data_IF_219030593387
#
_entry.id   IF_219030593387
#
_cell.length_a   1.000
_cell.length_b   1.000
_cell.length_c   1.000
_cell.angle_alpha   90.00
_cell.angle_beta   90.00
_cell.angle_gamma   90.00
#
_symmetry.space_group_name_H-M   'P 1'
#
loop_
_entity.id
_entity.type
_entity.pdbx_description
1 polymer ?
#
# COMPACT_ATOMS: atom_id res chain seq x y z
N UNK A 1 24.78 15.72 2.25
CA UNK A 1 23.89 14.00 1.62
C UNK A 1 22.53 14.22 1.00
N UNK A 2 22.36 14.23 -0.32
CA UNK A 2 21.36 14.53 -1.07
C UNK A 2 20.28 13.41 -0.64
N UNK A 3 18.62 14.40 -0.51
CA UNK A 3 17.80 14.09 -0.76
C UNK A 3 17.79 13.23 -1.92
N UNK A 4 17.72 11.74 -2.06
CA UNK A 4 17.07 10.90 -3.28
C UNK A 4 15.43 11.19 -3.25
N UNK A 5 14.91 12.43 -3.88
CA UNK A 5 13.60 12.60 -4.20
C UNK A 5 13.44 11.27 -5.40
N UNK A 6 12.02 10.48 -4.80
CA UNK A 6 11.76 10.04 -5.40
C UNK A 6 11.13 10.22 -6.77
N UNK A 7 12.10 9.84 -7.58
CA UNK A 7 12.04 10.25 -9.32
C UNK A 7 11.02 9.72 -9.44
N UNK A 8 10.38 10.80 -10.49
CA UNK A 8 8.57 10.77 -10.91
C UNK A 8 8.80 10.16 -12.35
N UNK A 9 8.59 8.89 -12.15
CA UNK A 9 8.06 7.97 -13.65
C UNK A 9 7.85 8.64 -14.74
N UNK A 10 9.22 9.04 -15.51
CA UNK A 10 9.21 10.14 -17.05
C UNK A 10 8.12 8.94 -17.42
N UNK A 11 7.22 9.84 -18.48
CA UNK A 11 5.96 9.38 -19.23
C UNK A 11 4.35 9.87 -18.58
N UNK A 12 4.17 10.22 -17.62
CA UNK A 12 2.86 10.10 -16.97
C UNK A 12 2.50 11.47 -17.24
N UNK A 13 2.16 11.73 -18.64
CA UNK A 13 1.59 13.13 -19.32
C UNK A 13 -0.33 12.91 -19.36
N UNK A 14 -0.71 11.56 -19.36
CA UNK A 14 -2.19 11.27 -19.35
C UNK A 14 -2.52 11.40 -17.76
N UNK A 15 -3.98 12.14 -17.62
CA UNK A 15 -4.26 12.01 -16.22
C UNK A 15 -4.68 10.84 -15.81
N UNK A 16 -4.81 9.68 -16.68
CA UNK A 16 -4.82 8.07 -16.47
C UNK A 16 -4.30 7.41 -16.56
N UNK A 17 -2.60 7.60 -16.45
CA UNK A 17 -1.37 6.95 -16.36
C UNK A 17 -1.28 6.58 -15.08
N UNK A 18 -1.33 5.85 -13.80
CA UNK A 18 -0.15 6.30 -12.56
C UNK A 18 0.63 5.36 -13.06
N UNK A 19 1.58 6.24 -12.29
CA UNK A 19 3.21 5.38 -12.44
C UNK A 19 3.22 4.26 -11.28
N UNK A 20 3.86 3.34 -11.72
CA UNK A 20 4.43 2.13 -10.95
C UNK A 20 5.32 2.53 -10.00
N UNK A 21 5.93 1.79 -9.13
CA UNK A 21 7.29 1.82 -8.39
C UNK A 21 7.63 0.24 -9.35
N UNK A 22 8.72 0.35 -10.34
CA UNK A 22 9.86 -0.50 -11.25
C UNK A 22 10.95 -0.78 -10.47
N UNK A 23 11.02 -0.38 -8.83
CA UNK A 23 12.24 -0.52 -8.45
C UNK A 23 12.09 -2.04 -7.53
N UNK A 24 10.74 -1.85 -6.57
CA UNK A 24 10.41 -3.12 -5.52
C UNK A 24 9.01 -3.48 -6.30
N UNK A 25 10.03 -5.33 -6.15
CA UNK A 25 9.61 -5.84 -6.59
C UNK A 25 8.13 -6.35 -5.65
N UNK A 26 6.91 -7.12 -6.39
CA UNK A 26 5.99 -7.64 -5.43
C UNK A 26 6.67 -8.89 -4.95
N UNK A 27 6.80 -8.89 -3.43
CA UNK A 27 7.07 -9.89 -2.10
C UNK A 27 6.36 -11.12 -2.28
N UNK A 28 6.08 -12.06 -1.69
CA UNK A 28 5.50 -13.15 -1.95
C UNK A 28 4.14 -13.63 -1.57
N UNK A 29 3.47 -12.68 -0.21
CA UNK A 29 2.58 -12.27 0.20
C UNK A 29 1.61 -11.50 -0.72
N UNK A 30 2.11 -10.40 -1.60
CA UNK A 30 1.31 -9.72 -2.50
C UNK A 30 1.76 -10.11 -3.20
N UNK A 31 2.49 -11.28 -4.28
CA UNK A 31 2.01 -12.04 -5.19
C UNK A 31 1.04 -12.85 -5.17
N UNK A 32 0.69 -13.63 -4.01
CA UNK A 32 -0.53 -14.44 -3.75
C UNK A 32 -1.64 -13.61 -3.88
N UNK A 33 -1.79 -12.09 -3.08
CA UNK A 33 -2.86 -11.61 -2.66
C UNK A 33 -3.49 -10.86 -4.30
N UNK A 34 -2.43 -11.40 -5.13
CA UNK A 34 -2.68 -10.61 -6.42
C UNK A 34 -3.25 -11.27 -7.60
N UNK A 35 -2.75 -12.20 -7.71
CA UNK A 35 -2.45 -13.49 -8.33
C UNK A 35 -3.71 -13.42 -9.66
N UNK A 36 -4.79 -13.59 -9.01
CA UNK A 36 -6.10 -14.19 -9.59
C UNK A 36 -6.77 -13.20 -9.54
N UNK A 37 -6.69 -11.72 -9.10
CA UNK A 37 -7.28 -10.64 -9.62
C UNK A 37 -7.24 -9.53 -10.52
N UNK A 38 -8.63 -9.24 -10.73
CA UNK A 38 -8.72 -8.33 -12.62
C UNK A 38 -7.38 -7.14 -12.25
N UNK A 39 -6.88 -7.01 -13.00
CA UNK A 39 -5.73 -5.59 -13.29
C UNK A 39 -6.70 -4.50 -13.06
N UNK A 40 -8.07 -4.29 -14.33
CA UNK A 40 -8.70 -3.14 -14.44
C UNK A 40 -8.62 -2.56 -13.17
N UNK A 41 -9.51 -3.88 -11.91
CA UNK A 41 -10.31 -3.18 -10.51
C UNK A 41 -9.04 -2.45 -9.74
N UNK A 42 -7.70 -3.37 -9.72
CA UNK A 42 -6.59 -2.82 -9.32
C UNK A 42 -6.08 -1.52 -9.95
N UNK A 43 -6.08 -1.64 -10.90
CA UNK A 43 -5.53 0.05 -11.42
C UNK A 43 -6.82 0.77 -10.99
N UNK A 44 -7.83 0.77 -10.90
CA UNK A 44 -9.22 1.85 -10.04
C UNK A 44 -8.67 2.02 -8.97
N UNK A 45 -8.86 1.21 -7.82
CA UNK A 45 -8.39 1.31 -6.80
C UNK A 45 -7.04 2.11 -6.32
N UNK A 46 -6.09 1.66 -7.15
CA UNK A 46 -5.05 2.45 -7.44
C UNK A 46 -5.20 4.21 -7.47
N UNK A 47 -6.71 4.14 -8.38
CA UNK A 47 -6.43 5.58 -8.86
C UNK A 47 -7.40 6.51 -7.51
N UNK A 48 -8.25 5.44 -6.52
CA UNK A 48 -8.33 6.06 -5.63
C UNK A 48 -7.96 6.46 -4.31
N UNK A 49 -6.38 5.28 -4.04
CA UNK A 49 -5.41 5.61 -3.45
C UNK A 49 -5.04 6.76 -3.32
N UNK A 50 -4.45 6.70 -5.00
CA UNK A 50 -3.72 8.37 -5.36
C UNK A 50 -4.08 9.60 -5.01
N UNK A 51 -5.83 9.82 -5.29
CA UNK A 51 -6.80 10.65 -4.93
C UNK A 51 -6.59 10.80 -3.46
N UNK A 52 -6.99 9.44 -2.79
CA UNK A 52 -6.73 9.60 -1.40
C UNK A 52 -5.30 10.66 -0.56
N UNK A 53 -4.25 9.66 -1.43
CA UNK A 53 -3.09 10.29 -1.38
C UNK A 53 -2.76 11.74 -1.61
N UNK A 54 -3.83 12.52 -1.90
CA UNK A 54 -3.26 13.98 -2.35
C UNK A 54 -2.69 14.03 -3.39
N UNK A 55 -2.97 13.25 -4.28
CA UNK A 55 -2.48 12.72 -5.86
C UNK A 55 -0.71 12.83 -5.73
N UNK A 56 -0.28 11.63 -4.60
CA UNK A 56 0.91 11.40 -4.15
C UNK A 56 0.79 9.88 -4.79
N UNK A 57 2.29 9.29 -5.02
CA UNK A 57 2.62 8.41 -5.20
C UNK A 57 3.13 7.77 -4.24
N UNK A 58 3.04 6.32 -4.14
CA UNK A 58 3.79 5.22 -2.73
C UNK A 58 2.54 5.04 -1.42
N UNK A 59 3.67 4.56 -0.12
CA UNK A 59 2.61 4.32 0.73
C UNK A 59 2.00 5.55 1.47
N UNK A 60 0.61 5.66 1.46
CA UNK A 60 -0.22 5.82 2.39
C UNK A 60 0.28 6.23 3.73
N UNK A 61 0.50 7.29 4.32
CA UNK A 61 0.54 7.54 6.09
C UNK A 61 -0.16 7.12 6.64
N UNK A 62 -0.36 6.68 8.09
CA UNK A 62 -1.33 6.48 8.75
C UNK A 62 -2.30 5.41 8.25
N UNK A 63 -2.44 4.96 7.11
CA UNK A 63 -3.51 3.73 6.44
C UNK A 63 -3.09 2.67 6.66
N UNK A 64 -2.60 2.23 7.60
CA UNK A 64 -2.59 0.13 7.96
C UNK A 64 -3.71 -0.15 7.82
N UNK A 65 -3.52 -1.81 6.81
CA UNK A 65 -4.63 -2.30 7.03
C UNK A 65 -3.99 -3.97 7.69
N UNK A 66 -5.01 -4.54 7.82
CA UNK A 66 -5.06 -6.10 8.14
C UNK A 66 -5.21 -7.01 6.91
N UNK A 67 -4.29 -8.02 6.43
CA UNK A 67 -5.03 -8.76 4.92
C UNK A 67 -5.36 -10.18 5.56
N UNK A 68 -6.08 -11.03 5.69
CA UNK A 68 -5.87 -12.47 5.93
C UNK A 68 -5.42 -12.84 4.51
N UNK A 69 -4.04 -13.86 5.01
CA UNK A 69 -3.40 -14.68 3.81
C UNK A 69 -3.59 -15.43 3.67
N UNK A 70 -4.20 -16.42 5.05
CA UNK A 70 -4.93 -17.89 4.76
C UNK A 70 -5.91 -17.49 5.91
N UNK A 71 -7.38 -18.42 5.46
CA UNK A 71 -8.81 -18.14 6.10
C UNK A 71 -8.21 -18.57 7.29
N UNK A 72 -8.57 -17.81 8.39
CA UNK A 72 -8.83 -18.45 9.64
C UNK A 72 -7.37 -18.45 10.72
N UNK A 73 -6.08 -18.70 9.73
CA UNK A 73 -4.88 -19.46 10.56
C UNK A 73 -4.02 -18.10 10.18
N UNK A 74 -3.75 -17.16 9.26
CA UNK A 74 -2.85 -16.17 8.95
C UNK A 74 -2.99 -14.58 8.59
N UNK A 75 -3.13 -13.54 9.47
CA UNK A 75 -3.10 -12.89 9.13
C UNK A 75 -1.62 -11.39 9.03
N UNK A 76 -1.42 -10.99 8.19
CA UNK A 76 -0.54 -9.67 7.97
C UNK A 76 -1.16 -8.65 7.70
N UNK A 77 0.05 -7.55 8.56
CA UNK A 77 -0.07 -6.52 8.77
C UNK A 77 0.38 -5.40 7.24
N UNK A 78 0.10 -4.41 6.86
CA UNK A 78 0.28 -3.91 5.69
C UNK A 78 -0.06 -2.45 5.86
N UNK A 79 0.48 -1.41 4.49
CA UNK A 79 -0.25 -0.56 4.05
C UNK A 79 -0.88 -0.27 3.02
N UNK A 80 -1.83 0.60 2.86
CA UNK A 80 -2.05 0.90 1.43
C UNK A 80 -1.22 1.87 0.61
N UNK A 81 -1.20 2.05 -0.27
CA UNK A 81 -0.19 2.05 -1.52
C UNK A 81 -0.53 2.82 -3.02
N UNK A 82 -0.57 3.84 -3.16
CA UNK A 82 -0.55 4.70 -4.01
C UNK A 82 -0.07 4.07 -5.28
N UNK A 83 -0.21 2.99 -6.38
CA UNK A 83 0.83 2.57 -6.92
C UNK A 83 -0.31 1.58 -8.30
N UNK A 84 0.02 1.72 -9.34
CA UNK A 84 -1.24 0.87 -10.94
C UNK A 84 -0.92 -0.68 -10.26
N UNK A 85 0.39 -1.25 -10.05
CA UNK A 85 0.12 -2.39 -9.66
C UNK A 85 0.47 -2.95 -8.56
N UNK A 86 0.85 -1.88 -7.79
CA UNK A 86 0.99 -2.60 -5.93
C UNK A 86 0.39 -2.02 -5.30
N UNK A 87 -1.29 -2.13 -4.75
CA UNK A 87 -1.84 -1.34 -3.80
C UNK A 87 -1.92 -1.08 -2.63
N UNK A 88 -1.34 -1.97 -2.56
CA UNK A 88 -0.92 -2.63 -1.13
C UNK A 88 0.34 -3.13 -0.73
N UNK A 89 0.93 -2.70 0.89
CA UNK A 89 2.82 -3.27 0.68
C UNK A 89 2.42 -4.05 2.04
N UNK A 90 2.49 -5.56 2.16
CA UNK A 90 2.13 -6.36 3.15
C UNK A 90 3.77 -6.24 3.70
N UNK A 91 3.79 -6.45 5.23
CA UNK A 91 5.15 -6.68 5.78
C UNK A 91 5.12 -8.27 6.22
N UNK A 92 6.02 -8.70 5.67
CA UNK A 92 6.25 -10.10 5.42
C UNK A 92 7.20 -10.47 7.00
N UNK A 93 7.35 -9.45 8.36
CA UNK A 93 7.71 -9.63 9.26
C UNK A 93 7.05 -9.48 10.54
N UNK A 94 5.43 -9.03 9.53
CA UNK A 94 4.69 -8.51 10.78
C UNK A 94 3.19 -9.89 10.41
N UNK A 95 3.58 -11.23 10.38
CA UNK A 95 2.29 -12.08 10.28
C UNK A 95 1.86 -12.28 11.66
N UNK A 96 0.76 -12.91 11.89
CA UNK A 96 -0.14 -13.29 13.07
C UNK A 96 -0.98 -14.07 12.93
N UNK A 97 -1.36 -14.67 14.13
CA UNK A 97 -2.04 -16.16 14.21
C UNK A 97 -3.41 -15.66 14.30
N UNK A 98 -3.91 -13.96 14.43
CA UNK A 98 -5.38 -13.62 15.12
C UNK A 98 -5.38 -12.35 14.72
N UNK A 99 -6.42 -11.88 13.99
CA UNK A 99 -6.28 -10.80 13.15
C UNK A 99 -6.66 -9.68 14.43
N UNK A 100 -6.80 -10.14 15.61
CA UNK A 100 -6.85 -9.00 17.15
C UNK A 100 -5.56 -8.57 16.74
N UNK A 101 -4.64 -9.67 17.03
CA UNK A 101 -2.88 -9.15 17.00
C UNK A 101 -2.40 -8.20 15.99
N UNK A 102 -2.88 -9.01 14.62
CA UNK A 102 -2.68 -7.82 13.46
C UNK A 102 -2.83 -6.69 13.85
N UNK A 103 -4.01 -6.62 14.19
CA UNK A 103 -4.95 -5.35 14.82
C UNK A 103 -4.23 -3.69 15.74
N UNK A 104 -3.95 -5.02 16.70
CA UNK A 104 -2.79 -4.43 17.80
C UNK A 104 -1.83 -3.86 17.29
N UNK A 105 -0.76 -4.59 16.09
CA UNK A 105 0.30 -4.67 15.57
C UNK A 105 0.61 -2.79 14.55
N UNK A 106 -0.79 -3.13 13.63
CA UNK A 106 -0.90 -2.08 13.42
C UNK A 106 -1.67 -0.53 14.06
N UNK A 107 -2.04 -0.41 14.95
CA UNK A 107 -2.49 0.49 15.74
C UNK A 107 -0.83 0.95 16.53
N UNK A 108 -0.46 -0.21 16.88
CA UNK A 108 0.91 0.64 17.08
C UNK A 108 1.95 1.06 16.52
N UNK A 109 2.06 0.03 15.14
CA UNK A 109 3.19 1.16 14.43
C UNK A 109 2.63 2.22 13.83
N UNK A 110 1.08 2.59 13.76
CA UNK A 110 0.32 4.18 13.51
C UNK A 110 1.02 5.07 14.42
N UNK A 111 0.49 4.77 15.72
CA UNK A 111 1.06 5.49 17.09
C UNK A 111 2.94 5.64 16.98
N UNK A 112 3.54 4.80 16.68
CA UNK A 112 5.06 4.56 16.82
C UNK A 112 5.35 5.51 15.97
N UNK A 113 4.95 5.46 14.51
CA UNK A 113 5.30 6.61 13.78
C UNK A 113 4.66 7.63 13.05
N UNK A 114 3.83 8.38 14.36
CA UNK A 114 2.91 9.57 14.51
C UNK A 114 2.46 9.97 13.60
N UNK A 115 2.06 9.05 12.51
CA UNK A 115 1.23 9.57 10.87
C UNK A 115 0.00 9.21 11.25
N UNK A 116 -0.03 10.57 10.40
CA UNK A 116 -2.04 11.13 10.24
C UNK A 116 -2.03 10.73 8.95
N UNK A 117 -3.48 10.19 8.46
CA UNK A 117 -3.75 9.88 7.17
C UNK A 117 -3.98 11.27 6.39
N UNK A 118 -3.77 11.23 5.21
CA UNK A 118 -3.16 12.87 4.39
C UNK A 118 -5.02 13.52 4.41
N UNK A 119 -5.24 14.83 4.85
CA UNK A 119 -6.10 15.52 5.30
C UNK A 119 -6.60 15.52 3.65
N UNK A 120 -7.90 15.24 3.17
CA UNK A 120 -8.16 15.93 1.76
C UNK A 120 -7.82 17.31 1.37
N UNK A 121 -7.33 17.85 0.60
CA UNK A 121 -7.06 18.96 -0.09
C UNK A 121 -8.42 19.90 -0.63
N UNK A 122 -8.93 20.61 0.37
CA UNK A 122 -10.49 21.01 -0.32
C UNK A 122 -10.14 22.50 -1.56
#
# INVERSE_FOLDING_TARGET
MKKKLIDRAKGTDGKYILGTDKVTPLNNLEQNALYDLDRDKIKILAHCLFRLNNSKYGPIPGAYIVMCTKPDKEWCVGQLNSDGEKPFILFEDKVFSSAEDAQKEAEKIKKNRGETMPVRNH
#
